data_IF_598655660231
#
_entry.id   IF_598655660231
#
_cell.length_a   1.000
_cell.length_b   1.000
_cell.length_c   1.000
_cell.angle_alpha   90.00
_cell.angle_beta   90.00
_cell.angle_gamma   90.00
#
_symmetry.space_group_name_H-M   'P 1'
#
loop_
_entity.id
_entity.type
_entity.pdbx_description
1 polymer ?
#
# COMPACT_ATOMS: atom_id res chain seq x y z
N UNK A 1 9.32 -18.63 9.19
CA UNK A 1 7.93 -18.56 8.32
C UNK A 1 7.14 -17.99 9.02
N UNK A 2 6.45 -17.90 10.51
CA UNK A 2 5.15 -17.56 10.84
C UNK A 2 5.52 -16.02 10.86
N UNK A 3 6.96 -15.47 10.70
CA UNK A 3 6.86 -13.99 11.06
C UNK A 3 6.52 -13.29 9.62
N UNK A 4 7.22 -13.94 8.71
CA UNK A 4 6.24 -13.47 7.64
C UNK A 4 5.21 -13.57 6.88
N UNK A 5 4.74 -14.53 7.32
CA UNK A 5 3.03 -14.80 7.07
C UNK A 5 2.13 -14.12 7.79
N UNK A 6 2.84 -13.75 9.00
CA UNK A 6 1.90 -13.02 10.06
C UNK A 6 2.41 -11.41 9.68
N UNK A 7 3.64 -10.55 8.79
CA UNK A 7 3.44 -9.88 8.36
C UNK A 7 2.78 -9.31 7.52
N UNK A 8 2.26 -10.43 6.35
CA UNK A 8 1.59 -10.07 5.18
C UNK A 8 0.04 -9.66 5.50
N UNK A 9 -0.49 -10.77 6.31
CA UNK A 9 -1.65 -10.59 6.98
C UNK A 9 -1.75 -9.42 7.69
N UNK A 10 -0.74 -8.89 8.27
CA UNK A 10 -1.07 -8.01 9.69
C UNK A 10 -1.36 -6.53 8.44
N UNK A 11 -0.43 -6.91 7.62
CA UNK A 11 -0.37 -5.73 6.87
C UNK A 11 -1.78 -5.27 6.18
N UNK A 12 -1.83 -6.69 5.59
CA UNK A 12 -3.11 -6.26 5.00
C UNK A 12 -4.29 -5.75 5.82
N UNK A 13 -4.49 -6.38 6.94
CA UNK A 13 -5.72 -6.11 8.18
C UNK A 13 -5.28 -3.97 8.64
N UNK A 14 -4.29 -4.41 8.73
CA UNK A 14 -3.28 -2.57 8.91
C UNK A 14 -3.79 -1.56 7.77
N UNK A 15 -3.27 -2.30 6.46
CA UNK A 15 -3.83 -1.06 5.29
C UNK A 15 -5.76 -1.01 5.34
N UNK A 16 -6.41 -2.19 5.82
CA UNK A 16 -7.75 -2.28 5.14
C UNK A 16 -8.32 -1.51 6.70
N UNK A 17 -7.94 -1.51 7.71
CA UNK A 17 -8.51 -1.32 8.79
C UNK A 17 -8.17 0.47 9.22
N UNK A 18 -6.64 0.85 9.53
CA UNK A 18 -6.28 1.74 10.02
C UNK A 18 -5.80 2.75 9.06
N UNK A 19 -5.40 2.48 8.35
CA UNK A 19 -4.75 2.67 6.95
C UNK A 19 -5.91 3.49 6.24
N UNK A 20 -6.64 3.30 5.42
CA UNK A 20 -8.44 3.69 5.38
C UNK A 20 -9.01 4.03 6.26
N UNK A 21 -9.19 3.44 7.47
CA UNK A 21 -9.69 4.47 8.44
C UNK A 21 -9.66 5.56 9.03
N UNK A 22 -8.22 6.26 8.88
CA UNK A 22 -7.41 7.41 9.20
C UNK A 22 -7.73 8.34 7.83
N UNK A 23 -7.46 7.78 6.60
CA UNK A 23 -8.00 8.27 5.73
C UNK A 23 -9.05 8.85 5.89
N UNK A 24 -10.17 8.01 5.70
CA UNK A 24 -11.47 8.14 5.48
C UNK A 24 -11.98 9.14 6.43
N UNK A 25 -11.05 9.26 7.60
CA UNK A 25 -12.05 10.30 9.01
C UNK A 25 -12.02 11.66 8.73
N UNK A 26 -10.39 11.84 7.61
CA UNK A 26 -9.90 13.14 7.40
C UNK A 26 -10.95 13.74 5.91
N UNK A 27 -10.89 12.61 5.06
CA UNK A 27 -11.90 13.11 3.76
C UNK A 27 -12.58 11.94 3.43
N UNK A 28 -13.82 11.62 2.80
CA UNK A 28 -14.50 10.89 2.52
C UNK A 28 -13.98 10.30 0.95
N UNK A 29 -13.88 8.81 0.85
CA UNK A 29 -13.17 8.57 -0.40
C UNK A 29 -15.02 7.73 -1.51
N UNK A 30 -14.65 8.83 -2.11
CA UNK A 30 -15.75 8.27 -3.50
C UNK A 30 -14.85 7.09 -4.22
N UNK A 31 -15.38 5.50 -4.13
CA UNK A 31 -14.63 4.19 -4.77
C UNK A 31 -16.19 4.19 -5.99
N UNK A 32 -15.34 3.89 -6.84
CA UNK A 32 -15.77 3.83 -7.99
C UNK A 32 -16.38 2.20 -7.89
N UNK A 33 -17.33 1.67 -8.29
CA UNK A 33 -17.76 0.22 -8.08
C UNK A 33 -17.36 -0.68 -8.98
N UNK A 34 -17.16 -0.29 -9.73
CA UNK A 34 -15.75 -0.71 -11.26
C UNK A 34 -14.71 -1.50 -10.50
N UNK A 35 -13.93 -0.31 -9.81
CA UNK A 35 -12.74 -0.77 -8.90
C UNK A 35 -12.89 -1.80 -8.09
N UNK A 36 -13.82 -1.24 -6.86
CA UNK A 36 -13.75 -2.28 -5.88
C UNK A 36 -14.28 -4.10 -6.41
N UNK A 37 -15.08 -3.87 -7.54
CA UNK A 37 -15.26 -5.18 -8.27
C UNK A 37 -14.56 -6.23 -8.52
N UNK A 38 -13.37 -5.50 -9.34
CA UNK A 38 -12.44 -6.07 -10.08
C UNK A 38 -11.59 -5.90 -9.11
N UNK A 39 -10.48 -5.32 -8.15
CA UNK A 39 -9.55 -5.38 -7.69
C UNK A 39 -9.64 -5.54 -5.95
N UNK A 40 -11.15 -5.21 -5.58
CA UNK A 40 -11.53 -5.89 -4.56
C UNK A 40 -11.69 -7.68 -4.53
N UNK A 41 -12.36 -8.17 -6.15
CA UNK A 41 -12.32 -9.40 -6.02
C UNK A 41 -11.14 -10.14 -6.02
N UNK A 42 -10.30 -9.49 -6.89
CA UNK A 42 -9.18 -10.27 -6.74
C UNK A 42 -7.88 -10.33 -5.28
N UNK A 43 -8.21 -9.25 -4.75
CA UNK A 43 -7.81 -9.42 -3.40
C UNK A 43 -8.36 -10.18 -2.62
N UNK A 44 -9.96 -10.19 -2.84
CA UNK A 44 -10.02 -11.84 -1.97
C UNK A 44 -9.90 -12.61 -2.34
N UNK A 45 -9.41 -12.77 -4.03
CA UNK A 45 -9.17 -14.27 -4.44
C UNK A 45 -7.74 -14.69 -3.94
N UNK A 46 -7.21 -13.82 -4.23
CA UNK A 46 -5.50 -14.03 -3.48
C UNK A 46 -5.54 -14.33 -1.83
N UNK A 47 -6.18 -13.94 -1.27
CA UNK A 47 -6.53 -14.12 0.42
C UNK A 47 -6.80 -15.24 0.57
N UNK A 48 -7.97 -15.78 -0.10
CA UNK A 48 -8.84 -17.36 -0.05
C UNK A 48 -7.73 -18.45 -0.34
N UNK A 49 -6.87 -17.67 -1.60
CA UNK A 49 -5.62 -18.71 -2.13
C UNK A 49 -4.46 -18.99 -1.16
N UNK A 50 -3.88 -17.94 -0.93
CA UNK A 50 -3.13 -17.95 -0.07
C UNK A 50 -3.49 -18.70 1.02
N UNK A 51 -4.02 -18.60 2.01
CA UNK A 51 -4.53 -19.43 3.64
C UNK A 51 -5.27 -21.00 2.90
N UNK A 52 -5.55 -21.05 1.81
CA UNK A 52 -5.65 -22.69 1.18
C UNK A 52 -4.44 -22.79 1.30
N UNK A 53 -3.21 -22.29 0.48
CA UNK A 53 -2.36 -23.19 0.01
C UNK A 53 -1.77 -23.35 1.41
N UNK A 54 -1.47 -22.68 2.50
CA UNK A 54 -0.94 -21.98 3.49
C UNK A 54 -1.65 -23.94 4.82
N UNK A 55 -3.22 -23.64 4.61
CA UNK A 55 -3.89 -24.72 5.28
C UNK A 55 -3.34 -26.35 5.04
N UNK A 56 -3.28 -26.78 3.89
CA UNK A 56 -2.49 -28.33 3.40
C UNK A 56 -1.59 -28.13 4.04
N UNK A 57 -0.16 -27.50 3.81
CA UNK A 57 1.39 -27.72 3.73
C UNK A 57 1.94 -27.24 5.16
N UNK A 58 1.70 -26.47 5.92
CA UNK A 58 2.08 -25.66 6.63
C UNK A 58 2.98 -24.61 6.16
N UNK A 59 3.02 -24.45 5.30
CA UNK A 59 4.65 -23.33 4.60
C UNK A 59 3.91 -23.43 2.73
N UNK A 60 4.68 -22.40 2.49
CA UNK A 60 4.66 -22.06 0.81
C UNK A 60 5.82 -22.97 0.19
N UNK A 61 5.89 -23.74 -1.04
CA UNK A 61 6.52 -24.40 -1.80
C UNK A 61 6.84 -23.37 -3.10
N UNK A 62 8.17 -23.54 -3.34
CA UNK A 62 8.75 -23.12 -4.40
C UNK A 62 8.13 -22.31 -5.29
N UNK A 63 7.26 -23.85 -5.81
CA UNK A 63 6.22 -24.02 -7.25
C UNK A 63 4.85 -23.08 -7.17
N UNK A 64 4.26 -23.31 -5.84
CA UNK A 64 3.21 -22.14 -4.95
C UNK A 64 3.18 -20.79 -5.18
N UNK A 65 4.80 -20.53 -4.92
CA UNK A 65 5.25 -18.91 -4.63
C UNK A 65 5.42 -18.31 -6.25
N UNK A 66 6.03 -19.06 -7.31
CA UNK A 66 6.08 -19.00 -8.83
C UNK A 66 4.43 -19.02 -9.35
N UNK A 67 3.48 -19.60 -8.71
CA UNK A 67 2.40 -19.83 -9.60
C UNK A 67 1.73 -18.28 -9.50
N UNK A 68 1.84 -17.91 -8.18
CA UNK A 68 1.11 -16.55 -7.40
C UNK A 68 1.79 -15.33 -7.99
N UNK A 69 3.34 -15.72 -8.10
CA UNK A 69 3.83 -14.48 -9.45
C UNK A 69 3.40 -14.28 -10.16
N UNK A 70 2.87 -15.37 -11.16
CA UNK A 70 2.48 -15.41 -12.28
C UNK A 70 1.15 -14.87 -12.57
N UNK A 71 0.36 -15.30 -11.27
CA UNK A 71 -1.16 -14.43 -11.80
C UNK A 71 -1.00 -13.36 -11.14
N UNK A 72 0.12 -12.32 -10.34
CA UNK A 72 0.18 -11.12 -10.10
C UNK A 72 0.58 -10.74 -11.76
N UNK A 73 1.38 -11.40 -12.17
CA UNK A 73 1.84 -10.69 -13.39
C UNK A 73 1.40 -10.99 -14.37
N UNK A 74 0.53 -11.52 -14.96
CA UNK A 74 -1.05 -11.42 -15.59
C UNK A 74 -1.68 -10.56 -15.17
N UNK A 75 -1.81 -10.48 -13.99
CA UNK A 75 -2.84 -9.02 -13.44
C UNK A 75 -2.62 -7.87 -13.59
N UNK A 76 -1.16 -7.67 -13.51
CA UNK A 76 -0.30 -6.26 -14.17
C UNK A 76 -0.72 -6.66 -15.73
N UNK A 77 -0.10 -7.07 -16.27
CA UNK A 77 -0.05 -7.06 -17.95
C UNK A 77 -1.72 -6.66 -18.22
N UNK A 78 -2.39 -7.61 -17.58
CA UNK A 78 -3.89 -6.93 -18.31
C UNK A 78 -4.22 -5.76 -17.75
N UNK A 79 -4.10 -5.22 -16.32
CA UNK A 79 -4.25 -4.06 -16.40
C UNK A 79 -3.89 -2.69 -16.62
N UNK A 80 -2.13 -2.72 -17.30
CA UNK A 80 -1.16 -2.23 -18.52
C UNK A 80 -1.80 -1.77 -19.53
N UNK A 81 -2.75 -2.75 -19.69
CA UNK A 81 -3.31 -3.16 -21.53
C UNK A 81 -5.18 -2.35 -21.44
N UNK A 82 -5.65 -2.23 -20.41
CA UNK A 82 -6.50 -1.74 -19.98
C UNK A 82 -6.81 0.06 -20.02
N UNK A 83 -5.36 0.44 -20.31
CA UNK A 83 -5.09 1.79 -19.52
C UNK A 83 -5.73 3.57 -20.07
N UNK A 84 -6.85 2.81 -21.06
CA UNK A 84 -7.34 4.22 -21.89
C UNK A 84 -8.19 5.28 -20.69
N UNK A 85 -8.96 3.97 -20.19
CA UNK A 85 -9.79 4.38 -19.10
C UNK A 85 -8.73 5.21 -17.91
N UNK A 86 -7.69 4.59 -17.29
CA UNK A 86 -6.52 4.73 -16.77
C UNK A 86 -5.98 6.41 -16.73
N UNK A 87 -5.97 6.23 -18.10
CA UNK A 87 -4.42 7.50 -18.32
C UNK A 87 -5.70 8.92 -18.60
N UNK A 88 -6.56 8.73 -18.80
CA UNK A 88 -7.88 10.06 -18.44
C UNK A 88 -7.85 10.60 -17.24
N UNK A 89 -7.98 9.84 -15.84
CA UNK A 89 -7.97 10.02 -14.59
C UNK A 89 -6.70 10.25 -14.37
N UNK A 90 -5.44 9.45 -14.56
CA UNK A 90 -4.15 10.08 -14.40
C UNK A 90 -4.13 11.55 -15.01
N UNK A 91 -4.30 11.69 -16.16
CA UNK A 91 -3.85 13.16 -16.89
C UNK A 91 -4.80 14.08 -16.04
N UNK A 92 -5.87 14.04 -15.30
CA UNK A 92 -6.43 15.30 -14.49
C UNK A 92 -5.99 15.30 -13.45
N UNK A 93 -5.49 13.98 -12.44
CA UNK A 93 -4.16 14.17 -11.13
C UNK A 93 -3.26 15.00 -11.67
N UNK A 94 -2.26 14.25 -12.72
CA UNK A 94 -1.17 14.93 -12.84
C UNK A 94 -1.29 16.78 -13.52
N UNK A 95 -2.50 16.68 -14.19
CA UNK A 95 -2.33 18.28 -14.32
C UNK A 95 -2.62 19.26 -13.15
N UNK A 96 -3.46 18.42 -12.22
CA UNK A 96 -3.90 19.39 -10.95
C UNK A 96 -2.48 19.38 -10.23
N UNK A 97 -1.75 18.48 -10.25
CA UNK A 97 -0.18 18.36 -9.71
C UNK A 97 0.57 19.44 -10.53
N UNK A 98 0.56 19.49 -11.75
CA UNK A 98 1.73 20.67 -12.42
C UNK A 98 1.17 22.58 -12.04
N UNK A 99 0.08 22.32 -11.59
CA UNK A 99 -0.17 23.67 -11.52
C UNK A 99 0.14 24.41 -9.74
N UNK A 100 1.09 23.05 -9.08
CA UNK A 100 1.84 23.33 -7.75
C UNK A 100 3.72 24.09 -8.86
N UNK A 101 3.78 24.89 -8.57
CA UNK A 101 5.15 25.38 -8.78
C UNK A 101 5.89 25.03 -8.06
N UNK A 102 6.39 24.18 -8.24
CA UNK A 102 7.67 22.97 -7.41
C UNK A 102 8.50 22.12 -8.39
N UNK A 103 9.06 23.03 -9.84
CA UNK A 103 9.93 22.45 -10.41
C UNK A 103 11.53 21.81 -10.29
N UNK A 104 11.49 20.58 -9.14
CA UNK A 104 12.77 20.09 -9.23
C UNK A 104 13.47 19.55 -10.61
N UNK A 105 14.46 19.89 -10.82
CA UNK A 105 15.01 18.65 -11.40
C UNK A 105 15.02 17.39 -11.43
N UNK A 106 14.59 16.34 -12.90
CA UNK A 106 14.07 15.22 -12.81
C UNK A 106 15.69 14.27 -11.64
N UNK A 107 16.50 14.76 -11.81
CA UNK A 107 17.51 14.60 -10.99
C UNK A 107 17.41 14.34 -9.54
N UNK A 108 16.73 15.26 -9.04
CA UNK A 108 16.31 15.45 -7.72
C UNK A 108 15.51 14.61 -6.92
N UNK A 109 14.11 14.52 -7.53
CA UNK A 109 13.20 13.80 -7.81
C UNK A 109 13.85 12.42 -7.50
N UNK A 110 14.79 11.72 -8.67
CA UNK A 110 15.52 10.07 -8.35
C UNK A 110 16.26 9.92 -7.08
N UNK A 111 17.21 11.36 -6.69
CA UNK A 111 17.94 11.28 -5.57
C UNK A 111 16.80 11.13 -4.30
N UNK A 112 15.86 11.63 -4.26
CA UNK A 112 14.63 11.76 -2.97
C UNK A 112 14.02 10.60 -3.11
N UNK A 113 14.25 9.76 -3.88
CA UNK A 113 13.06 8.82 -3.92
C UNK A 113 13.91 7.80 -4.06
N UNK A 114 15.31 7.58 -3.77
CA UNK A 114 16.95 6.81 -3.56
C UNK A 114 17.00 6.81 -1.89
N UNK A 115 16.69 8.44 -1.48
CA UNK A 115 17.36 8.49 -0.04
C UNK A 115 15.65 8.01 1.05
N UNK A 116 14.59 8.41 -0.09
CA UNK A 116 13.64 7.69 1.09
C UNK A 116 13.38 6.43 1.18
N UNK A 117 13.46 5.48 0.06
CA UNK A 117 13.35 4.44 0.02
C UNK A 117 14.42 3.76 0.85
N UNK A 118 15.78 4.07 0.83
CA UNK A 118 16.94 3.71 1.62
C UNK A 118 16.46 4.04 3.38
N UNK A 119 16.14 4.80 3.70
CA UNK A 119 15.72 4.79 4.83
C UNK A 119 14.28 4.16 5.16
N UNK A 120 13.25 4.01 4.35
CA UNK A 120 12.08 3.32 4.88
C UNK A 120 12.67 2.26 5.04
N UNK A 121 13.35 1.26 4.41
CA UNK A 121 14.18 -0.25 4.26
C UNK A 121 15.37 -0.07 5.48
N UNK A 122 16.12 0.59 6.20
CA UNK A 122 16.71 0.64 6.80
C UNK A 122 15.84 0.63 7.96
N UNK A 123 14.95 1.58 8.06
CA UNK A 123 14.06 1.91 9.26
C UNK A 123 13.30 0.75 9.56
N UNK A 124 12.68 0.10 8.14
CA UNK A 124 11.71 -1.45 8.68
C UNK A 124 12.49 -2.47 9.07
N UNK A 125 13.97 -2.50 8.24
CA UNK A 125 14.77 -3.35 9.57
C UNK A 125 15.22 -3.77 11.21
N UNK A 126 14.94 -2.28 11.17
CA UNK A 126 15.58 -2.00 13.15
C UNK A 126 13.75 -1.91 13.84
N UNK A 127 12.76 -1.84 13.09
CA UNK A 127 11.20 -1.84 13.62
C UNK A 127 11.18 -3.43 14.01
N UNK A 128 11.83 -4.37 12.59
CA UNK A 128 11.33 -5.77 12.92
C UNK A 128 12.54 -6.57 13.73
N UNK A 129 13.55 -5.91 13.97
CA UNK A 129 14.73 -6.50 15.57
C UNK A 129 14.51 -6.34 16.41
N UNK A 130 14.12 -4.88 16.93
CA UNK A 130 13.20 -4.22 18.18
C UNK A 130 11.90 -4.76 18.53
N UNK A 131 11.07 -5.24 17.48
CA UNK A 131 9.82 -5.72 17.74
C UNK A 131 10.10 -7.21 17.85
N UNK A 132 10.40 -7.95 17.38
CA UNK A 132 11.25 -9.35 18.04
C UNK A 132 12.29 -9.40 19.12
N UNK A 133 12.65 -8.34 19.37
CA UNK A 133 13.52 -8.47 21.01
C UNK A 133 12.06 -8.53 21.89
N UNK A 134 11.38 -7.28 21.55
CA UNK A 134 10.78 -7.18 22.55
C UNK A 134 9.61 -8.38 22.75
N UNK A 135 9.16 -8.80 21.43
CA UNK A 135 8.46 -10.27 21.76
C UNK A 135 8.88 -11.30 22.74
N UNK A 136 10.14 -11.27 22.30
CA UNK A 136 11.09 -12.46 22.74
C UNK A 136 10.86 -12.23 24.71
N UNK A 137 10.97 -10.90 24.81
CA UNK A 137 11.19 -10.35 26.34
C UNK A 137 10.10 -10.67 27.06
N UNK A 138 8.49 -10.30 26.63
CA UNK A 138 7.28 -10.51 26.56
C UNK A 138 6.96 -12.16 26.75
N UNK A 139 7.72 -12.70 25.95
CA UNK A 139 7.23 -14.85 25.55
C UNK A 139 6.33 -14.16 24.87
N UNK A 140 5.60 -13.32 23.80
CA UNK A 140 4.96 -13.60 22.71
C UNK A 140 4.86 -14.65 21.54
N UNK A 141 4.25 -14.97 21.03
CA UNK A 141 4.56 -15.68 19.60
C UNK A 141 4.85 -15.67 18.46
N UNK A 142 5.88 -15.24 17.88
CA UNK A 142 6.59 -14.60 16.49
C UNK A 142 5.03 -14.23 15.96
N UNK A 143 4.93 -14.94 15.55
CA UNK A 143 3.08 -15.04 14.68
C UNK A 143 2.38 -13.54 15.00
N UNK A 144 2.26 -13.29 16.45
CA UNK A 144 1.97 -12.30 16.54
C UNK A 144 2.41 -10.87 16.75
N UNK A 145 4.01 -11.20 16.67
CA UNK A 145 4.82 -9.74 15.94
C UNK A 145 4.56 -9.41 15.43
N UNK A 146 4.44 -10.55 14.03
CA UNK A 146 4.33 -10.27 12.57
C UNK A 146 3.46 -9.64 12.44
N UNK A 147 1.91 -10.15 12.82
CA UNK A 147 0.70 -9.19 12.33
C UNK A 147 0.57 -7.96 13.03
N UNK A 148 1.65 -7.77 13.92
CA UNK A 148 0.85 -6.48 14.80
C UNK A 148 2.33 -5.70 14.20
N UNK A 149 2.87 -5.64 15.14
CA UNK A 149 4.07 -4.87 15.05
C UNK A 149 4.71 -4.77 13.64
N UNK A 150 5.36 -5.73 13.03
CA UNK A 150 5.85 -5.96 11.77
C UNK A 150 4.92 -5.13 10.78
N UNK A 151 3.54 -5.79 10.81
CA UNK A 151 2.50 -5.58 9.94
C UNK A 151 2.12 -4.04 9.99
N UNK A 152 2.05 -3.66 11.16
CA UNK A 152 1.97 -2.18 11.42
C UNK A 152 2.82 -1.08 10.52
N UNK A 153 4.21 -1.42 11.37
CA UNK A 153 5.40 -0.65 10.93
C UNK A 153 5.71 -0.57 9.51
N UNK A 154 5.65 -1.66 8.13
CA UNK A 154 5.81 -1.69 7.09
C UNK A 154 4.18 -1.16 6.79
N UNK A 155 2.97 -1.13 6.97
CA UNK A 155 2.42 -0.27 6.49
C UNK A 155 1.87 1.19 7.22
N UNK A 156 3.05 1.90 7.83
CA UNK A 156 3.73 3.34 7.79
C UNK A 156 3.97 3.92 6.85
N UNK A 157 4.66 3.91 5.99
CA UNK A 157 4.73 4.23 4.63
C UNK A 157 3.81 4.94 3.44
N UNK A 158 2.69 3.74 3.73
CA UNK A 158 1.21 3.41 2.77
C UNK A 158 0.70 4.86 3.60
N UNK A 159 0.69 4.79 4.99
CA UNK A 159 -0.35 5.66 5.57
C UNK A 159 0.27 7.03 5.30
N UNK A 160 1.54 7.25 5.67
CA UNK A 160 1.69 8.50 4.82
C UNK A 160 1.89 8.98 3.49
N UNK A 161 1.75 8.16 2.53
CA UNK A 161 2.07 8.67 1.30
C UNK A 161 -0.14 8.55 1.15
N UNK A 162 -1.24 8.19 1.71
CA UNK A 162 -2.44 7.94 1.71
C UNK A 162 -2.90 9.67 2.32
N UNK A 163 -2.36 9.76 3.34
CA UNK A 163 -2.30 10.98 4.23
C UNK A 163 -1.56 12.35 3.18
N UNK A 164 -0.50 12.43 2.99
CA UNK A 164 0.02 13.64 1.88
C UNK A 164 -1.08 13.91 0.35
N UNK A 165 -1.49 12.65 0.27
CA UNK A 165 -2.35 12.72 -1.56
C UNK A 165 -4.01 13.47 -0.52
N UNK A 166 -4.35 12.92 0.32
CA UNK A 166 -5.29 13.07 0.72
C UNK A 166 -5.27 14.88 1.25
N UNK A 167 -4.29 15.49 1.60
CA UNK A 167 -4.48 16.66 2.02
C UNK A 167 -4.11 17.10 0.24
N UNK A 168 -3.61 17.04 -0.62
CA UNK A 168 -2.95 17.93 -1.41
C UNK A 168 -3.80 17.63 -2.25
N UNK A 169 -4.53 16.41 -2.68
CA UNK A 169 -6.22 16.72 -2.94
C UNK A 169 -7.21 17.88 -2.93
N UNK A 170 -6.72 17.91 -1.52
CA UNK A 170 -7.84 18.77 -0.84
C UNK A 170 -7.80 20.22 -0.99
N UNK A 171 -6.60 20.96 -1.04
CA UNK A 171 -5.77 22.10 -1.10
C UNK A 171 -6.18 22.45 -2.48
N UNK A 172 -6.47 21.27 -3.81
CA UNK A 172 -6.62 22.01 -5.50
C UNK A 172 -8.35 21.88 -5.32
N UNK A 173 -9.14 21.40 -4.76
CA UNK A 173 -10.10 21.37 -4.91
C UNK A 173 -10.77 22.99 -4.04
N UNK A 174 -10.59 23.38 -3.01
CA UNK A 174 -10.58 24.51 -1.94
C UNK A 174 -10.01 25.48 -3.34
N UNK A 175 -8.84 25.44 -4.15
CA UNK A 175 -8.52 26.57 -4.77
C UNK A 175 -9.83 26.44 -6.12
N UNK A 176 -9.83 25.77 -6.57
CA UNK A 176 -10.27 25.61 -7.61
C UNK A 176 -11.85 26.34 -7.71
N UNK A 177 -12.77 25.94 -6.25
CA UNK A 177 -13.87 26.81 -5.56
C UNK A 177 -13.80 28.36 -5.50
N UNK A 178 -12.41 28.57 -5.14
CA UNK A 178 -12.10 30.03 -4.73
C UNK A 178 -11.91 30.93 -6.23
N UNK A 179 -11.57 30.03 -7.20
CA UNK A 179 -11.35 31.14 -8.54
C UNK A 179 -12.64 30.69 -9.22
N UNK A 180 -13.53 30.14 -9.41
CA UNK A 180 -14.78 29.97 -9.21
C UNK A 180 -16.26 31.61 -8.44
N UNK A 181 -15.59 32.16 -7.98
CA UNK A 181 -16.36 33.18 -7.38
C UNK A 181 -16.01 34.44 -7.47
N UNK A 182 -14.74 34.16 -8.24
CA UNK A 182 -14.26 36.15 -8.82
C UNK A 182 -14.50 36.16 -9.91
#
# INVERSE_FOLDING_TARGET
MDLAVGNIYGSVLVQITLVLGIVVSFKPLEIRPAWLRRDGLLMLFSIVTLTALLWEGGGLSRIEGGILCLIYMLYLTWLLNDTEKIREDEKQIVNEIKTTEFSWTGTAYFTMVVIGLSLAVYSANELVEYAAMIAYKLDVPHAIVGSTMSGLGTSLPELTVAMVAVRTVSYTHLRAHETLLD
#
